data_IF_638678692734
#
_entry.id   IF_638678692734
#
_cell.length_a   1.000
_cell.length_b   1.000
_cell.length_c   1.000
_cell.angle_alpha   90.00
_cell.angle_beta   90.00
_cell.angle_gamma   90.00
#
_symmetry.space_group_name_H-M   'P 1'
#
loop_
_entity.id
_entity.type
_entity.pdbx_description
1 polymer ?
#
# COMPACT_ATOMS: atom_id res chain seq x y z
N UNK A 1 39.04 -9.89 -63.45
CA UNK A 1 39.74 -9.21 -61.90
C UNK A 1 38.76 -7.88 -62.24
N UNK A 2 38.29 -7.39 -61.51
CA UNK A 2 37.77 -6.51 -61.60
C UNK A 2 35.74 -6.57 -61.27
N UNK A 3 34.85 -7.25 -60.67
CA UNK A 3 33.60 -7.55 -60.27
C UNK A 3 33.51 -5.57 -59.23
N UNK A 4 32.99 -4.61 -60.22
CA UNK A 4 31.90 -3.89 -59.93
C UNK A 4 30.49 -3.88 -59.52
N UNK A 5 29.97 -4.00 -58.29
CA UNK A 5 28.83 -4.30 -58.11
C UNK A 5 28.09 -2.59 -58.34
N UNK A 6 26.79 -2.87 -59.19
CA UNK A 6 25.81 -1.97 -59.09
C UNK A 6 25.08 -1.94 -58.10
N UNK A 7 25.25 -0.52 -56.97
CA UNK A 7 23.72 -0.72 -56.24
C UNK A 7 22.12 -0.18 -57.03
N UNK A 8 21.61 -0.88 -56.55
CA UNK A 8 20.11 -0.21 -56.88
C UNK A 8 19.97 0.23 -55.49
N UNK A 9 18.92 1.29 -55.55
CA UNK A 9 17.78 2.07 -54.36
C UNK A 9 16.84 1.20 -54.16
N UNK A 10 16.61 0.35 -53.21
CA UNK A 10 15.16 -0.03 -52.43
C UNK A 10 14.74 0.49 -51.58
N UNK A 11 14.08 2.07 -51.01
CA UNK A 11 13.34 2.41 -50.07
C UNK A 11 12.30 1.23 -49.68
N UNK A 12 12.70 1.28 -48.51
CA UNK A 12 10.80 0.80 -48.05
C UNK A 12 10.80 1.22 -46.50
N UNK A 13 10.42 1.85 -46.31
CA UNK A 13 9.82 2.35 -44.74
C UNK A 13 9.74 1.30 -43.67
N UNK A 14 10.45 1.45 -42.54
CA UNK A 14 10.58 1.19 -41.73
C UNK A 14 9.97 2.27 -40.08
N UNK A 15 8.83 1.95 -39.42
CA UNK A 15 7.99 2.45 -38.61
C UNK A 15 8.96 2.46 -37.72
N UNK A 16 9.44 3.86 -37.11
CA UNK A 16 10.15 3.62 -35.59
C UNK A 16 9.09 3.32 -34.72
N UNK A 17 8.83 2.10 -34.45
CA UNK A 17 7.80 1.87 -32.85
C UNK A 17 9.35 2.52 -31.71
N UNK A 18 8.87 3.22 -31.20
CA UNK A 18 9.32 3.97 -29.74
C UNK A 18 9.30 3.05 -28.70
N UNK A 19 10.11 2.04 -28.33
CA UNK A 19 10.01 1.16 -27.06
C UNK A 19 9.23 2.00 -25.78
N UNK A 20 8.45 1.57 -25.66
CA UNK A 20 7.95 0.49 -24.41
C UNK A 20 8.52 -0.53 -23.86
N UNK A 21 9.40 0.47 -22.77
CA UNK A 21 10.21 -0.25 -22.08
C UNK A 21 9.69 -0.98 -20.60
N UNK A 22 8.59 -1.96 -20.84
CA UNK A 22 8.36 -2.85 -19.65
C UNK A 22 9.46 -3.38 -19.05
N UNK A 23 8.95 -2.42 -17.60
CA UNK A 23 9.58 -2.85 -16.00
C UNK A 23 9.49 -4.28 -16.31
N UNK A 24 10.58 -4.76 -16.38
CA UNK A 24 10.14 -6.41 -16.15
C UNK A 24 11.13 -6.20 -15.12
N UNK A 25 9.57 -7.06 -13.71
CA UNK A 25 9.94 -7.17 -12.24
C UNK A 25 10.50 -8.45 -11.97
N UNK A 26 11.63 -8.00 -11.71
CA UNK A 26 13.14 -9.08 -11.68
C UNK A 26 12.34 -10.25 -10.73
N UNK A 27 12.22 -11.19 -10.75
CA UNK A 27 11.90 -12.71 -10.28
C UNK A 27 12.32 -12.68 -8.74
N UNK A 28 11.01 -12.76 -7.74
CA UNK A 28 10.85 -13.18 -6.52
C UNK A 28 10.33 -14.85 -6.68
N UNK A 29 10.62 -15.91 -7.64
CA UNK A 29 10.76 -17.00 -7.84
C UNK A 29 10.82 -18.06 -6.65
N UNK A 30 11.41 -17.62 -5.40
CA UNK A 30 10.78 -19.16 -4.56
C UNK A 30 10.21 -20.10 -5.59
N UNK A 31 10.69 -21.14 -5.26
CA UNK A 31 10.56 -22.44 -6.09
C UNK A 31 8.90 -22.86 -5.43
N UNK A 32 8.16 -23.09 -6.73
CA UNK A 32 6.94 -23.21 -6.41
C UNK A 32 6.48 -24.60 -5.75
N UNK A 33 6.02 -25.24 -4.65
CA UNK A 33 5.70 -25.57 -3.90
C UNK A 33 5.03 -26.71 -4.38
N UNK A 34 5.97 -27.86 -4.36
CA UNK A 34 5.43 -29.46 -4.83
C UNK A 34 5.61 -30.41 -3.84
N UNK A 35 4.28 -30.66 -3.53
CA UNK A 35 3.67 -31.59 -2.17
C UNK A 35 3.92 -32.95 -2.47
N UNK A 36 4.94 -33.42 -1.32
CA UNK A 36 5.40 -34.77 -1.11
C UNK A 36 4.96 -35.54 -1.24
N UNK A 37 3.37 -35.55 -0.54
CA UNK A 37 1.90 -36.74 -0.53
C UNK A 37 1.10 -35.95 -0.86
N UNK A 38 -0.11 -36.77 -0.47
CA UNK A 38 -1.32 -36.24 -0.96
C UNK A 38 -2.07 -35.64 0.59
N UNK A 39 -1.43 -35.86 1.92
CA UNK A 39 -1.94 -35.49 2.47
C UNK A 39 -1.37 -34.24 2.64
N UNK A 40 0.20 -33.75 2.22
CA UNK A 40 0.44 -32.35 1.96
C UNK A 40 -0.33 -31.43 0.83
N UNK A 41 -0.77 -32.28 -0.19
CA UNK A 41 -1.49 -31.63 -0.82
C UNK A 41 -3.08 -31.00 -0.19
N UNK A 42 -3.47 -31.88 0.38
CA UNK A 42 -4.60 -31.33 1.10
C UNK A 42 -4.28 -30.14 2.29
N UNK A 43 -3.21 -30.48 2.78
CA UNK A 43 -2.98 -28.84 3.84
C UNK A 43 -2.55 -27.90 3.41
N UNK A 44 -1.77 -28.08 2.17
CA UNK A 44 -1.73 -26.67 0.92
C UNK A 44 -2.34 -26.31 0.43
N UNK A 45 -3.80 -27.37 -0.05
CA UNK A 45 -4.35 -26.78 -0.78
C UNK A 45 -5.90 -25.94 0.25
N UNK A 46 -5.87 -26.69 1.25
CA UNK A 46 -6.95 -26.10 3.09
C UNK A 46 -6.05 -24.71 2.67
N UNK A 47 -4.98 -24.57 3.20
CA UNK A 47 -4.12 -23.19 3.88
C UNK A 47 -4.44 -22.49 2.70
N UNK A 48 -4.13 -22.44 1.19
CA UNK A 48 -4.57 -21.73 0.04
C UNK A 48 -5.91 -21.08 0.05
N UNK A 49 -6.63 -22.04 0.02
CA UNK A 49 -8.35 -21.80 0.05
C UNK A 49 -8.98 -20.63 0.96
N UNK A 50 -8.43 -21.21 2.10
CA UNK A 50 -8.74 -20.22 3.25
C UNK A 50 -8.14 -18.95 3.21
N UNK A 51 -7.39 -18.81 2.49
CA UNK A 51 -7.04 -17.30 2.28
C UNK A 51 -7.41 -16.83 1.14
N UNK A 52 -7.80 -17.20 0.03
CA UNK A 52 -8.06 -16.66 -0.91
C UNK A 52 -10.24 -16.69 -1.04
N UNK A 53 -10.35 -17.05 0.00
CA UNK A 53 -12.08 -16.82 0.09
C UNK A 53 -11.93 -15.47 1.09
N UNK A 54 -11.02 -15.68 2.37
CA UNK A 54 -11.01 -13.95 2.58
C UNK A 54 -10.69 -13.13 2.27
N UNK A 55 -9.35 -13.74 1.18
CA UNK A 55 -9.23 -12.40 0.56
C UNK A 55 -10.18 -11.90 -0.67
N UNK A 56 -11.33 -12.82 -0.70
CA UNK A 56 -13.00 -12.33 -1.33
C UNK A 56 -13.75 -11.80 -0.63
N UNK A 57 -13.46 -11.48 1.05
CA UNK A 57 -14.45 -10.89 1.55
C UNK A 57 -15.52 -12.40 1.89
N UNK A 58 -14.92 -13.30 1.71
CA UNK A 58 -16.28 -14.59 1.95
C UNK A 58 -16.13 -15.34 3.44
N UNK A 59 -16.59 -14.45 4.28
CA UNK A 59 -16.17 -14.87 6.05
C UNK A 59 -17.09 -16.31 6.58
N UNK A 60 -18.06 -16.30 5.68
CA UNK A 60 -19.38 -17.15 6.12
C UNK A 60 -18.72 -18.29 5.37
N UNK A 61 -18.15 -18.50 3.89
CA UNK A 61 -17.83 -19.79 3.79
C UNK A 61 -16.68 -20.15 4.27
N UNK A 62 -15.72 -19.24 4.54
CA UNK A 62 -14.39 -19.73 4.71
C UNK A 62 -14.37 -20.52 6.61
N UNK A 63 -15.28 -19.67 7.37
CA UNK A 63 -15.63 -19.78 8.76
C UNK A 63 -16.20 -21.80 8.30
N UNK A 64 -17.35 -21.53 7.58
CA UNK A 64 -17.83 -23.00 7.60
C UNK A 64 -16.81 -24.16 6.99
N UNK A 65 -16.18 -23.96 6.09
CA UNK A 65 -15.71 -24.91 5.10
C UNK A 65 -14.02 -25.23 6.14
N UNK A 66 -13.28 -24.40 6.22
CA UNK A 66 -11.65 -24.33 6.21
C UNK A 66 -11.27 -24.79 7.94
N UNK A 67 -12.19 -23.87 8.31
CA UNK A 67 -11.27 -23.76 10.12
C UNK A 67 -12.07 -24.49 10.83
N UNK A 68 -11.84 -24.85 12.06
CA UNK A 68 -11.84 -25.51 13.28
C UNK A 68 -12.85 -24.55 14.12
N UNK A 69 -12.69 -23.31 14.21
CA UNK A 69 -13.06 -22.16 14.69
C UNK A 69 -13.73 -21.27 14.78
N UNK A 70 -14.80 -21.13 13.74
CA UNK A 70 -15.56 -20.53 13.02
C UNK A 70 -15.61 -18.97 13.41
N UNK A 71 -16.25 -18.48 14.74
CA UNK A 71 -16.04 -17.58 15.55
C UNK A 71 -14.66 -16.53 15.32
N UNK A 72 -14.15 -17.82 15.68
CA UNK A 72 -12.60 -16.05 14.79
C UNK A 72 -12.29 -16.09 13.51
N UNK A 73 -12.76 -16.91 12.59
CA UNK A 73 -13.00 -15.88 11.16
C UNK A 73 -13.85 -14.57 11.04
N UNK A 74 -15.33 -15.48 11.75
CA UNK A 74 -16.24 -14.20 11.64
C UNK A 74 -16.28 -13.10 12.63
N UNK A 75 -15.31 -13.20 13.52
CA UNK A 75 -15.09 -12.21 14.10
C UNK A 75 -14.46 -10.78 13.03
N UNK A 76 -13.48 -11.30 12.22
CA UNK A 76 -13.06 -10.52 11.03
C UNK A 76 -13.80 -9.57 10.03
N UNK A 77 -15.15 -9.64 10.12
CA UNK A 77 -16.22 -9.36 9.07
C UNK A 77 -16.39 -7.55 9.48
N UNK A 78 -15.96 -7.13 10.96
CA UNK A 78 -16.32 -5.60 11.18
C UNK A 78 -14.78 -5.60 11.16
N UNK A 79 -13.96 -5.20 9.96
CA UNK A 79 -12.65 -4.51 9.47
C UNK A 79 -11.60 -4.90 9.12
N UNK A 80 -11.56 -6.43 9.53
CA UNK A 80 -10.41 -6.82 9.03
C UNK A 80 -10.04 -6.86 7.11
N UNK A 81 -9.04 -6.94 6.94
CA UNK A 81 -8.55 -7.06 5.55
C UNK A 81 -6.98 -7.64 5.59
N UNK A 82 -6.94 -8.55 4.65
CA UNK A 82 -5.58 -9.50 3.95
C UNK A 82 -4.65 -8.21 3.67
N UNK A 83 -3.57 -7.91 4.58
CA UNK A 83 -2.41 -7.09 4.21
C UNK A 83 -1.43 -7.44 2.89
N UNK A 84 -1.75 -8.38 2.41
CA UNK A 84 -0.73 -9.02 1.35
C UNK A 84 -1.11 -8.77 -0.11
N UNK A 85 -0.25 -8.74 -0.61
CA UNK A 85 -0.40 -8.95 -2.13
C UNK A 85 -0.43 -10.08 -2.99
N UNK A 86 0.17 -11.15 -2.42
CA UNK A 86 0.13 -12.30 -3.06
C UNK A 86 0.69 -13.39 -1.92
N UNK A 87 0.29 -14.42 -1.53
CA UNK A 87 0.55 -15.33 -1.00
C UNK A 87 0.68 -16.86 -1.22
N UNK A 88 1.65 -17.61 -0.58
CA UNK A 88 1.71 -18.80 -1.46
C UNK A 88 2.36 -20.19 -0.01
N UNK A 89 2.59 -21.16 -0.75
CA UNK A 89 2.63 -22.41 0.50
C UNK A 89 4.21 -22.33 0.66
N UNK A 90 4.93 -22.49 1.73
CA UNK A 90 6.31 -22.74 1.20
C UNK A 90 6.76 -23.86 1.67
N UNK A 91 6.31 -24.41 2.80
CA UNK A 91 6.22 -25.80 3.34
C UNK A 91 5.19 -26.45 3.89
N UNK A 92 5.19 -27.78 3.89
CA UNK A 92 4.25 -28.50 4.67
C UNK A 92 5.17 -29.38 5.79
N UNK A 93 4.51 -29.09 6.98
CA UNK A 93 4.99 -29.76 7.90
C UNK A 93 3.65 -30.49 9.02
N UNK A 94 4.57 -31.06 10.27
CA UNK A 94 3.42 -31.74 11.40
C UNK A 94 2.79 -31.25 11.57
N UNK A 95 2.94 -29.87 11.98
CA UNK A 95 1.25 -28.56 12.83
C UNK A 95 0.89 -28.20 11.65
N UNK A 96 0.85 -28.35 10.24
CA UNK A 96 0.10 -27.78 9.13
C UNK A 96 1.55 -27.42 7.85
N UNK A 97 0.83 -25.87 7.80
CA UNK A 97 1.68 -25.13 6.84
C UNK A 97 2.38 -24.08 6.65
N UNK A 98 3.92 -24.08 6.52
CA UNK A 98 4.32 -22.45 6.23
C UNK A 98 3.42 -21.66 5.42
N UNK A 99 3.02 -20.43 4.72
CA UNK A 99 2.42 -19.55 4.17
C UNK A 99 3.29 -18.42 4.12
N UNK A 100 4.03 -18.14 3.07
CA UNK A 100 4.60 -16.82 2.34
C UNK A 100 3.35 -15.87 2.22
N UNK A 101 3.50 -14.28 2.85
CA UNK A 101 2.59 -13.17 2.57
C UNK A 101 3.58 -12.60 2.11
N UNK A 102 3.52 -11.91 0.65
CA UNK A 102 4.41 -10.67 0.19
C UNK A 102 2.90 -9.75 0.07
N UNK A 103 4.27 -8.84 0.35
CA UNK A 103 3.96 -7.07 0.26
C UNK A 103 4.65 -6.09 -0.48
N UNK A 104 4.66 -5.59 -1.59
CA UNK A 104 5.23 -4.55 -2.68
C UNK A 104 5.78 -4.27 -1.34
N UNK A 105 7.56 -3.90 -1.21
CA UNK A 105 8.80 -3.62 -0.76
C UNK A 105 8.52 -3.75 1.04
N UNK A 106 8.18 -4.86 1.08
CA UNK A 106 8.67 -5.84 2.35
C UNK A 106 9.14 -7.00 2.55
N UNK A 107 9.75 -7.36 3.44
CA UNK A 107 9.94 -8.82 3.56
C UNK A 107 9.08 -9.77 3.08
N UNK A 108 8.81 -11.18 2.46
CA UNK A 108 8.04 -11.74 2.78
C UNK A 108 7.67 -12.38 3.92
N UNK A 109 6.60 -12.36 4.50
CA UNK A 109 6.16 -12.95 5.76
C UNK A 109 5.41 -14.38 6.15
N UNK A 110 6.62 -15.14 6.93
CA UNK A 110 6.46 -16.34 7.02
C UNK A 110 4.92 -16.32 7.97
N UNK A 111 4.27 -17.15 7.61
CA UNK A 111 3.49 -17.45 8.60
C UNK A 111 2.66 -19.13 9.12
N UNK A 112 3.32 -19.67 10.17
CA UNK A 112 2.67 -21.15 10.42
C UNK A 112 0.72 -21.20 10.35
N UNK A 113 0.70 -21.54 9.48
CA UNK A 113 -0.43 -22.29 9.62
C UNK A 113 -1.21 -23.27 10.53
N UNK A 114 -1.71 -23.26 11.50
CA UNK A 114 -1.75 -24.04 12.47
C UNK A 114 -2.92 -25.58 11.94
N UNK A 115 -2.84 -26.66 11.49
CA UNK A 115 -3.95 -27.40 11.33
C UNK A 115 -4.02 -28.54 11.78
N UNK A 116 -5.55 -29.13 11.89
CA UNK A 116 -5.94 -30.32 12.90
C UNK A 116 -6.49 -31.29 11.82
N UNK A 117 -6.27 -32.63 11.52
CA UNK A 117 -7.25 -33.63 10.43
C UNK A 117 -8.11 -33.78 11.69
N UNK A 118 -9.88 -33.91 10.97
CA UNK A 118 -10.96 -34.56 11.36
C UNK A 118 -11.18 -35.16 10.45
N UNK A 119 -11.15 -36.67 10.15
CA UNK A 119 -11.63 -37.45 9.82
C UNK A 119 -10.68 -37.84 8.57
N UNK A 120 -11.26 -37.55 7.11
CA UNK A 120 -10.49 -37.45 6.06
C UNK A 120 -9.59 -36.28 5.11
N UNK A 121 -10.04 -34.94 6.04
CA UNK A 121 -10.08 -33.78 6.10
C UNK A 121 -9.19 -32.75 7.26
N UNK A 122 -8.22 -31.56 6.64
CA UNK A 122 -7.31 -31.12 7.31
C UNK A 122 -8.09 -29.49 7.30
N UNK A 123 -8.31 -29.17 8.84
CA UNK A 123 -8.74 -27.80 8.83
C UNK A 123 -7.88 -26.91 9.91
N UNK A 124 -7.89 -25.30 9.06
CA UNK A 124 -7.03 -24.87 10.01
C UNK A 124 -7.63 -24.23 11.38
N UNK A 125 -6.77 -23.88 12.45
CA UNK A 125 -6.91 -23.51 13.60
C UNK A 125 -6.75 -22.44 13.91
N UNK A 126 -7.84 -21.45 13.27
CA UNK A 126 -7.57 -20.03 12.91
C UNK A 126 -6.53 -19.04 13.80
N UNK A 127 -7.73 -19.60 14.92
CA UNK A 127 -7.25 -18.30 16.71
C UNK A 127 -6.09 -18.97 16.77
N UNK A 128 -5.41 -19.74 16.91
CA UNK A 128 -4.39 -20.37 17.26
C UNK A 128 -3.08 -19.83 16.18
N UNK A 129 -3.05 -19.74 14.64
CA UNK A 129 -2.48 -19.34 13.80
C UNK A 129 -2.65 -17.91 13.82
N UNK A 130 -3.66 -16.70 14.23
CA UNK A 130 -3.30 -15.59 14.34
C UNK A 130 -3.10 -14.96 15.57
N UNK A 131 -2.95 -15.67 16.60
CA UNK A 131 -2.14 -15.71 18.29
C UNK A 131 -1.39 -15.70 17.65
N UNK A 132 -0.08 -16.93 17.42
CA UNK A 132 1.00 -17.01 17.12
C UNK A 132 1.48 -16.06 16.32
N UNK A 133 1.28 -15.47 15.21
CA UNK A 133 1.41 -14.69 14.58
C UNK A 133 1.10 -12.98 14.96
N UNK A 134 0.70 -12.91 16.21
CA UNK A 134 0.66 -11.96 16.44
C UNK A 134 1.50 -11.99 17.48
N UNK A 135 2.24 -12.70 17.92
CA UNK A 135 3.63 -12.57 19.25
C UNK A 135 4.32 -12.84 18.16
N UNK A 136 4.73 -13.00 17.17
CA UNK A 136 6.20 -12.85 16.07
C UNK A 136 6.64 -11.39 16.17
N UNK A 137 7.78 -11.27 16.52
CA UNK A 137 7.88 -9.73 16.04
C UNK A 137 8.66 -9.17 14.84
N UNK A 138 8.70 -10.54 14.69
CA UNK A 138 8.81 -10.21 12.93
C UNK A 138 7.48 -9.94 12.13
N UNK A 139 6.61 -10.38 12.01
CA UNK A 139 5.17 -10.07 11.96
C UNK A 139 5.20 -8.29 12.42
N UNK A 140 5.43 -8.39 13.39
CA UNK A 140 4.86 -7.21 13.94
C UNK A 140 5.71 -5.76 13.68
N UNK A 141 6.83 -5.94 13.31
CA UNK A 141 8.09 -4.69 12.78
C UNK A 141 8.78 -4.84 11.98
N UNK A 142 8.30 -5.69 10.73
CA UNK A 142 8.68 -5.55 9.18
C UNK A 142 8.69 -4.01 8.63
N UNK A 143 10.16 -4.02 8.59
CA UNK A 143 10.89 -2.84 8.12
C UNK A 143 10.51 -2.84 6.34
N UNK A 144 10.58 -1.59 5.91
CA UNK A 144 10.29 -1.77 4.07
C UNK A 144 11.66 -2.05 3.73
N UNK A 145 11.97 -2.77 2.66
CA UNK A 145 13.21 -3.01 2.38
C UNK A 145 14.08 -1.99 1.32
N UNK A 146 13.29 -1.33 1.50
CA UNK A 146 14.04 0.22 0.63
C UNK A 146 13.36 1.81 1.58
N UNK A 147 14.49 2.48 1.37
CA UNK A 147 13.85 3.55 1.86
C UNK A 147 12.33 4.27 1.42
N UNK A 148 12.67 4.22 0.17
CA UNK A 148 11.08 4.57 -0.06
C UNK A 148 10.71 3.69 -1.13
N UNK A 149 9.30 3.28 -1.57
CA UNK A 149 8.69 2.09 -2.37
C UNK A 149 8.30 2.57 -2.76
N UNK A 150 7.66 3.78 -3.17
CA UNK A 150 7.04 4.32 -4.68
C UNK A 150 7.97 5.52 -4.90
N UNK A 151 7.83 5.34 -6.30
CA UNK A 151 8.62 6.67 -6.93
C UNK A 151 8.09 7.85 -6.97
N UNK A 152 8.54 8.75 -6.70
CA UNK A 152 8.50 10.22 -6.75
C UNK A 152 8.36 10.94 -8.29
N UNK A 153 7.29 11.69 -8.77
CA UNK A 153 7.52 12.45 -9.94
C UNK A 153 7.98 13.73 -9.93
N UNK A 154 8.75 14.31 -10.26
CA UNK A 154 8.96 15.87 -10.75
C UNK A 154 7.85 16.45 -11.02
N UNK A 155 7.25 17.02 -10.45
CA UNK A 155 6.10 17.58 -10.78
C UNK A 155 4.91 18.32 -9.61
N UNK A 156 4.52 19.62 -9.73
CA UNK A 156 3.45 19.81 -8.69
C UNK A 156 2.51 18.90 -8.31
N UNK A 157 2.36 18.41 -6.56
CA UNK A 157 1.36 17.40 -6.23
C UNK A 157 0.19 17.28 -6.76
N UNK A 158 -0.28 16.05 -7.87
CA UNK A 158 -1.56 15.96 -8.51
C UNK A 158 -1.99 14.83 -8.34
N UNK A 159 -3.34 14.41 -8.78
CA UNK A 159 -3.73 13.10 -8.56
C UNK A 159 -5.13 12.84 -8.80
N UNK A 160 -5.92 12.07 -8.09
CA UNK A 160 -7.17 11.70 -7.85
C UNK A 160 -7.18 11.26 -6.10
N UNK A 161 -8.23 11.59 -5.78
CA UNK A 161 -8.91 11.75 -4.41
C UNK A 161 -10.55 11.15 -4.73
N UNK A 162 -10.80 10.11 -4.81
CA UNK A 162 -12.34 9.23 -4.48
C UNK A 162 -12.92 9.64 -6.60
N UNK A 163 -11.58 9.28 -7.02
CA UNK A 163 -11.93 9.56 -8.33
C UNK A 163 -11.99 11.15 -9.43
N UNK A 164 -12.49 11.90 -8.13
CA UNK A 164 -11.70 12.98 -8.42
C UNK A 164 -10.76 13.46 -8.73
N UNK A 165 -10.43 14.07 -10.01
CA UNK A 165 -8.89 14.80 -9.99
C UNK A 165 -8.57 15.97 -8.94
N UNK A 166 -7.66 16.00 -8.70
CA UNK A 166 -7.13 16.83 -7.28
C UNK A 166 -5.32 17.42 -7.69
N UNK A 167 -5.27 18.69 -7.09
CA UNK A 167 -4.38 19.30 -7.92
C UNK A 167 -3.74 20.57 -6.47
N UNK A 168 -2.58 20.26 -6.32
CA UNK A 168 -2.42 21.23 -4.96
C UNK A 168 -2.63 22.56 -5.87
N UNK A 169 -2.72 23.43 -4.96
CA UNK A 169 -2.50 24.94 -5.40
C UNK A 169 -1.68 25.79 -4.36
N UNK A 170 -2.14 25.33 -2.93
CA UNK A 170 -1.10 26.03 -1.60
C UNK A 170 -1.20 25.50 -0.55
N UNK A 171 -0.19 25.06 0.35
CA UNK A 171 0.24 24.49 1.77
C UNK A 171 -0.29 26.07 2.96
N UNK A 172 -1.50 25.06 3.63
CA UNK A 172 -1.68 26.46 5.09
C UNK A 172 -1.09 25.54 6.51
N UNK A 173 -0.70 26.53 6.80
CA UNK A 173 0.11 26.11 8.37
C UNK A 173 -0.93 26.97 9.42
N UNK A 174 -1.17 26.16 10.03
CA UNK A 174 -1.94 26.59 11.66
C UNK A 174 -0.99 25.82 12.94
N UNK A 175 -0.96 26.74 13.88
CA UNK A 175 -0.91 26.23 14.96
C UNK A 175 -1.87 26.25 16.31
N UNK A 176 -2.24 24.99 16.80
CA UNK A 176 -2.91 25.20 17.97
C UNK A 176 -2.43 24.90 19.07
N UNK A 177 -2.39 25.43 20.46
CA UNK A 177 -2.41 25.14 21.50
C UNK A 177 -3.31 24.43 22.53
N UNK A 178 -2.37 23.12 22.63
CA UNK A 178 -3.03 22.26 23.93
C UNK A 178 -2.65 22.13 24.88
N UNK A 179 -2.96 21.63 26.00
CA UNK A 179 -2.31 21.09 27.45
C UNK A 179 -0.85 20.86 27.20
N UNK A 180 -1.20 19.86 25.74
CA UNK A 180 0.37 19.32 25.88
C UNK A 180 1.50 20.07 24.71
N UNK A 181 1.11 21.10 24.71
CA UNK A 181 2.10 21.98 23.69
C UNK A 181 1.22 22.05 22.34
N UNK A 182 2.30 22.85 21.67
CA UNK A 182 1.58 23.62 20.09
C UNK A 182 1.31 22.36 19.40
N UNK A 183 0.57 22.12 18.93
CA UNK A 183 0.13 21.13 17.43
C UNK A 183 -0.21 21.95 16.07
N UNK A 184 1.46 21.70 15.30
CA UNK A 184 1.05 22.05 13.65
C UNK A 184 0.42 21.40 13.34
N UNK A 185 -0.51 21.94 12.15
CA UNK A 185 -1.33 21.43 10.97
C UNK A 185 -0.78 21.61 9.87
N UNK A 186 -0.39 21.43 9.51
CA UNK A 186 0.32 21.22 7.80
C UNK A 186 -0.97 20.32 6.53
N UNK A 187 -1.83 21.35 6.21
CA UNK A 187 -2.58 20.84 5.05
C UNK A 187 -2.28 21.43 3.34
N UNK A 188 -2.47 20.68 2.55
CA UNK A 188 -2.15 21.05 0.93
C UNK A 188 -3.68 21.46 0.95
N UNK A 189 -3.78 22.33 -0.24
CA UNK A 189 -5.41 22.44 -0.62
C UNK A 189 -5.19 23.27 -1.82
N UNK A 190 -6.39 22.49 -2.86
CA UNK A 190 -6.34 22.72 -3.94
C UNK A 190 -7.26 24.09 -4.36
N UNK A 191 -7.76 24.35 -5.16
CA UNK A 191 -7.86 25.92 -5.82
C UNK A 191 -9.22 25.30 -6.02
N UNK A 192 -9.78 24.69 -5.33
CA UNK A 192 -11.28 24.68 -5.26
C UNK A 192 -11.35 24.74 -3.91
N UNK A 193 -10.76 25.11 -2.67
CA UNK A 193 -10.83 25.63 -1.93
C UNK A 193 -10.82 27.02 -1.54
N UNK A 194 -11.41 27.75 -1.73
CA UNK A 194 -11.46 29.09 -1.47
C UNK A 194 -11.87 29.81 -0.31
N UNK A 195 -12.05 29.43 0.78
CA UNK A 195 -12.26 29.86 2.00
C UNK A 195 -11.49 28.20 3.26
N UNK A 196 -10.14 28.78 3.67
CA UNK A 196 -9.78 27.94 4.68
C UNK A 196 -9.87 28.51 6.24
N UNK A 197 -10.07 27.19 6.95
CA UNK A 197 -10.46 26.32 7.06
C UNK A 197 -11.52 25.83 6.62
N UNK A 198 -12.65 26.72 6.19
CA UNK A 198 -14.60 26.64 6.11
C UNK A 198 -14.16 25.48 5.02
N UNK A 199 -13.40 25.33 4.11
CA UNK A 199 -13.67 24.34 3.18
C UNK A 199 -13.24 22.87 3.57
N UNK A 200 -13.10 22.60 4.42
CA UNK A 200 -12.87 21.51 4.94
C UNK A 200 -14.04 20.97 5.62
N UNK A 201 -14.87 21.70 6.47
CA UNK A 201 -15.51 21.19 7.41
C UNK A 201 -16.88 21.71 6.71
N UNK A 202 -17.80 22.47 6.08
CA UNK A 202 -18.71 23.50 5.53
C UNK A 202 -18.82 23.04 4.14
N UNK A 203 -19.76 22.15 3.86
CA UNK A 203 -20.19 22.36 2.50
C UNK A 203 -20.67 23.44 1.66
N UNK A 204 -19.96 24.17 1.09
CA UNK A 204 -20.30 25.29 -0.12
C UNK A 204 -20.39 24.59 -1.11
N UNK A 205 -21.06 25.28 -2.08
CA UNK A 205 -21.17 24.68 -3.46
C UNK A 205 -20.42 25.53 -4.35
N UNK A 206 -19.67 26.46 -3.84
CA UNK A 206 -18.69 26.79 -4.63
C UNK A 206 -17.32 27.40 -3.77
N UNK A 207 -16.77 26.42 -3.29
CA UNK A 207 -15.49 26.08 -2.19
C UNK A 207 -15.32 25.45 -1.60
N UNK A 208 -15.86 24.80 -1.08
CA UNK A 208 -15.93 22.96 -0.75
C UNK A 208 -14.46 22.18 -1.27
N UNK A 209 -13.94 21.14 -1.25
CA UNK A 209 -12.99 20.28 -1.69
C UNK A 209 -12.13 19.41 -0.74
N UNK A 210 -11.14 18.50 -1.51
CA UNK A 210 -10.53 17.63 -0.63
C UNK A 210 -9.23 18.24 0.01
N UNK A 211 -9.03 18.36 1.29
CA UNK A 211 -7.65 18.52 1.73
C UNK A 211 -6.88 17.56 2.44
N UNK A 212 -5.37 17.65 1.46
CA UNK A 212 -4.63 16.48 2.38
C UNK A 212 -3.58 16.94 3.24
N UNK A 213 -4.00 16.25 4.52
CA UNK A 213 -2.99 16.43 5.49
C UNK A 213 -1.73 16.01 5.72
N UNK A 214 -0.47 16.63 6.40
CA UNK A 214 0.56 15.97 5.65
C UNK A 214 1.27 15.99 7.64
N UNK A 215 0.68 16.93 8.59
CA UNK A 215 0.93 16.90 9.97
C UNK A 215 1.61 15.50 10.93
N UNK A 216 1.91 14.50 10.50
CA UNK A 216 1.82 13.12 10.80
C UNK A 216 3.43 13.06 10.35
N UNK A 217 3.65 13.77 9.23
CA UNK A 217 5.31 13.44 8.43
C UNK A 217 6.14 14.05 9.74
N UNK A 218 6.96 13.32 9.47
CA UNK A 218 8.72 13.61 9.86
C UNK A 218 9.06 15.14 8.81
N UNK A 219 9.32 16.29 9.18
CA UNK A 219 9.45 16.73 8.47
C UNK A 219 10.65 17.36 8.67
N UNK A 220 11.68 16.63 9.69
CA UNK A 220 13.06 17.14 9.99
C UNK A 220 14.28 16.12 9.40
N UNK A 221 13.42 15.16 9.06
CA UNK A 221 14.21 13.93 8.59
C UNK A 221 14.53 13.56 6.67
N UNK A 222 14.72 12.84 6.03
CA UNK A 222 14.95 12.68 4.81
C UNK A 222 13.21 12.70 3.89
N UNK A 223 12.35 11.28 4.62
CA UNK A 223 11.41 11.31 4.80
C UNK A 223 11.74 9.59 4.59
N UNK A 224 10.31 8.51 4.04
CA UNK A 224 10.54 7.22 4.59
C UNK A 224 9.01 6.70 3.83
N UNK A 225 8.47 5.72 4.60
CA UNK A 225 7.48 4.93 3.72
C UNK A 225 6.41 5.71 5.15
N UNK A 226 5.16 5.46 4.35
CA UNK A 226 4.01 5.61 5.43
C UNK A 226 3.66 4.51 5.91
N UNK A 227 2.90 4.91 7.43
CA UNK A 227 2.67 3.64 8.00
C UNK A 227 2.00 4.25 8.84
N UNK A 228 1.96 3.50 10.36
CA UNK A 228 0.97 3.52 11.88
C UNK A 228 1.39 5.13 12.59
N UNK A 229 2.79 5.21 12.19
CA UNK A 229 3.02 6.87 12.75
C UNK A 229 3.09 7.90 11.88
N UNK A 230 3.71 7.07 10.67
CA UNK A 230 3.60 8.21 9.69
C UNK A 230 2.92 8.14 8.69
N UNK A 231 1.56 9.36 8.22
CA UNK A 231 0.59 9.36 7.95
C UNK A 231 0.07 9.89 6.94
N UNK A 232 -0.80 10.14 5.92
CA UNK A 232 -1.30 11.46 5.04
C UNK A 232 -2.84 11.24 5.16
N UNK A 233 -3.57 12.46 5.75
CA UNK A 233 -4.96 12.72 5.87
C UNK A 233 -5.66 13.25 4.70
N UNK A 234 -6.76 12.98 4.38
CA UNK A 234 -8.18 13.14 3.89
C UNK A 234 -8.90 13.45 4.18
N UNK A 235 -9.12 15.09 3.92
CA UNK A 235 -10.30 15.08 4.69
C UNK A 235 -11.18 16.25 3.79
N UNK A 236 -12.24 16.06 3.71
CA UNK A 236 -13.29 16.77 2.96
C UNK A 236 -14.96 17.15 3.91
N UNK A 237 -15.50 18.07 3.60
CA UNK A 237 -17.16 18.21 4.03
C UNK A 237 -17.96 16.93 3.62
N UNK A 238 -18.62 16.29 4.88
CA UNK A 238 -19.24 14.91 5.19
C UNK A 238 -18.47 13.88 4.91
N UNK A 239 -17.51 13.96 5.40
CA UNK A 239 -16.60 12.05 5.00
C UNK A 239 -16.02 12.47 6.31
N UNK A 240 -16.03 11.17 6.66
CA UNK A 240 -15.19 10.46 7.90
C UNK A 240 -13.21 10.61 7.44
N UNK A 241 -12.56 11.20 8.06
CA UNK A 241 -11.06 11.44 7.68
C UNK A 241 -10.41 10.69 7.30
N UNK A 242 -10.28 9.94 6.04
CA UNK A 242 -9.24 8.64 5.57
C UNK A 242 -7.84 9.21 6.14
N UNK A 243 -7.31 8.03 6.68
CA UNK A 243 -5.78 7.87 6.88
C UNK A 243 -5.38 6.95 5.92
N UNK A 244 -4.59 7.86 4.77
CA UNK A 244 -3.88 7.35 4.04
C UNK A 244 -1.89 6.77 4.68
N UNK A 245 -1.75 4.96 4.48
CA UNK A 245 -0.59 4.53 5.16
C UNK A 245 -0.13 3.95 4.29
N UNK A 246 -0.29 3.79 2.87
CA UNK A 246 0.44 3.22 1.92
C UNK A 246 0.66 4.76 0.86
N UNK A 247 1.91 4.62 0.85
CA UNK A 247 2.68 5.28 0.16
C UNK A 247 4.13 5.68 0.53
N UNK A 248 4.81 6.96 -0.28
CA UNK A 248 6.52 7.15 0.33
C UNK A 248 5.91 8.66 0.41
N UNK A 249 6.74 9.09 1.14
CA UNK A 249 6.84 10.72 1.34
C UNK A 249 8.53 11.26 1.45
N UNK A 250 9.16 11.99 0.71
CA UNK A 250 10.67 12.51 0.69
C UNK A 250 10.51 13.73 0.83
N UNK A 251 11.52 13.98 1.99
CA UNK A 251 11.62 15.47 2.50
C UNK A 251 12.88 15.99 1.64
N UNK A 252 12.93 17.67 1.22
CA UNK A 252 14.29 18.04 0.86
C UNK A 252 14.14 19.53 1.52
N UNK A 253 15.00 19.60 2.11
CA UNK A 253 15.28 21.60 2.87
C UNK A 253 15.65 21.85 1.94
N UNK A 254 15.23 23.08 1.19
CA UNK A 254 16.19 23.71 0.27
C UNK A 254 16.13 25.15 1.13
N UNK A 255 17.51 25.78 0.17
CA UNK A 255 17.73 27.16 0.59
C UNK A 255 16.70 28.30 1.36
N UNK A 256 17.27 28.95 2.56
CA UNK A 256 15.56 29.87 3.35
C UNK A 256 14.76 29.41 4.25
N UNK A 257 15.38 28.00 4.21
CA UNK A 257 14.69 27.32 5.42
C UNK A 257 13.16 26.67 4.40
N UNK A 258 13.15 26.84 3.02
CA UNK A 258 11.99 26.32 2.68
C UNK A 258 12.20 24.74 2.68
N UNK A 259 11.07 24.19 2.28
CA UNK A 259 11.33 22.76 2.57
C UNK A 259 10.03 22.16 0.94
N UNK A 260 10.98 21.23 0.27
CA UNK A 260 10.27 20.51 -0.36
C UNK A 260 9.87 19.29 -0.38
N UNK A 261 8.43 18.75 -0.33
CA UNK A 261 7.68 17.82 0.56
C UNK A 261 7.35 16.83 -1.03
N UNK A 262 7.97 15.50 -1.29
CA UNK A 262 7.21 15.15 -2.07
C UNK A 262 6.35 13.90 -1.74
N UNK A 263 5.12 13.58 -2.19
CA UNK A 263 4.30 12.63 -1.66
C UNK A 263 4.20 11.39 -2.94
N UNK A 264 3.80 10.22 -2.69
CA UNK A 264 3.87 8.98 -3.70
C UNK A 264 3.15 8.43 -2.89
N UNK A 265 1.38 8.33 -3.17
CA UNK A 265 0.48 7.58 -2.50
C UNK A 265 -0.18 6.62 -3.38
N UNK A 266 -0.80 5.66 -3.32
CA UNK A 266 -1.15 4.71 -4.38
C UNK A 266 -2.19 4.04 -3.57
N UNK A 267 -3.46 3.91 -4.40
CA UNK A 267 -4.61 2.40 -4.67
C UNK A 267 -5.69 2.93 -3.09
N UNK A 268 -5.19 3.20 -1.97
CA UNK A 268 -6.01 3.22 -0.75
C UNK A 268 -7.26 3.98 -0.74
N UNK A 269 -8.50 3.17 -0.62
CA UNK A 269 -9.55 3.85 -0.84
C UNK A 269 -10.17 5.11 -1.88
N UNK A 270 -8.97 4.69 -3.19
CA UNK A 270 -9.66 5.05 -4.22
C UNK A 270 -9.01 7.02 -4.64
N UNK A 271 -7.38 6.54 -3.47
CA UNK A 271 -6.69 7.59 -3.68
C UNK A 271 -5.34 7.40 -3.84
N UNK A 272 -5.19 8.62 -5.17
CA UNK A 272 -4.34 7.97 -5.82
C UNK A 272 -3.35 10.13 -5.84
N UNK A 273 -2.45 10.15 -5.04
CA UNK A 273 -1.31 11.57 -5.36
C UNK A 273 0.16 11.31 -5.66
N UNK A 274 0.76 12.14 -6.79
CA UNK A 274 2.14 11.98 -6.40
C UNK A 274 2.42 13.44 -7.10
N UNK A 275 3.72 14.02 -6.66
CA UNK A 275 4.47 15.13 -6.40
C UNK A 275 4.70 15.84 -5.60
N UNK A 276 5.05 17.37 -5.36
CA UNK A 276 6.21 18.33 -4.63
C UNK A 276 5.16 19.02 -4.32
N UNK A 277 4.94 19.43 -2.99
CA UNK A 277 4.65 20.93 -2.81
C UNK A 277 5.86 21.43 -1.90
N UNK A 278 5.96 22.87 -2.02
CA UNK A 278 7.09 23.41 -1.14
C UNK A 278 6.51 24.72 -0.07
N UNK A 279 7.81 24.50 1.05
CA UNK A 279 6.76 25.67 1.67
C UNK A 279 7.58 25.52 2.72
N UNK A 280 7.10 26.79 3.89
CA UNK A 280 8.32 27.15 4.94
C UNK A 280 7.38 27.00 5.95
N UNK A 281 7.96 26.38 7.10
CA UNK A 281 7.56 26.42 8.66
C UNK A 281 7.57 27.72 9.33
N UNK A 282 6.13 28.03 10.07
CA UNK A 282 6.63 29.35 11.18
C UNK A 282 7.68 29.02 11.62
N UNK A 283 8.47 29.78 12.12
CA UNK A 283 9.67 30.12 13.44
C UNK A 283 8.46 29.73 14.51
#
# INVERSE_FOLDING_TARGET
MIILLLAVLSVSCGQEQADKAEATGTDSTGAEFTPASKQDKWKADTALYLYQTLAKYNFDYAAENYVTDPDAVLALKNGWRLKADSFRVKEVNDDGVVMGFSRFCYPELDVQVYMVQRGQRYYVEFGRTMREQMRDPAARQAKPVRQYCYDFNNQPLTGSIMKTPWTADRVEISSMEFASGPRLTIDIVSSACTSYPDCKYMDEADGSGFVVGVSSLDLNGSGGNLGNSEYVTVSAPNIQSLNLRQGSYRVTHLENGKIRLELAVTGEESVELNGYVEFTLPE
#
